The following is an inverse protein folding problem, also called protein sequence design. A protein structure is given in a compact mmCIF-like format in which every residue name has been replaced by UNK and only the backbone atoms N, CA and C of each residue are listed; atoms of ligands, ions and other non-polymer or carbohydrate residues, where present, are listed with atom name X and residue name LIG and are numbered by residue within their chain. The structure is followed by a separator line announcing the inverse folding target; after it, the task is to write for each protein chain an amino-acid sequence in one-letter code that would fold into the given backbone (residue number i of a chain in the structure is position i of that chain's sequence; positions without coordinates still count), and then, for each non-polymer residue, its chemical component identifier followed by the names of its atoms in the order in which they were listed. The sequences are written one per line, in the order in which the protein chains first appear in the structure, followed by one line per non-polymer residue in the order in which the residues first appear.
data_IF_652269302179
#
_entry.id   IF_652269302179
#
_cell.length_a   1.000
_cell.length_b   1.000
_cell.length_c   1.000
_cell.angle_alpha   90.00
_cell.angle_beta   90.00
_cell.angle_gamma   90.00
#
_symmetry.space_group_name_H-M   'P 1'
#
loop_
_entity.id
_entity.type
_entity.pdbx_description
1 polymer ?
#
# COMPACT_ATOMS: atom_id res chain seq x y z
N UNK A 1 2.34 -8.01 -0.18
CA UNK A 1 1.46 -7.51 0.80
C UNK A 1 1.48 -7.74 2.03
N UNK A 2 0.98 -7.04 3.14
CA UNK A 2 0.90 -7.80 4.24
C UNK A 2 -0.89 -8.04 4.85
N UNK A 3 -1.84 -7.23 3.42
CA UNK A 3 -2.90 -7.88 4.04
C UNK A 3 -3.23 -9.23 3.46
N UNK A 4 -3.92 -10.00 4.18
CA UNK A 4 -4.58 -11.38 3.23
C UNK A 4 -4.91 -11.56 2.44
N UNK A 5 -4.86 -12.43 1.37
CA UNK A 5 -5.99 -12.50 0.27
C UNK A 5 -6.09 -11.10 -0.70
N UNK A 6 -5.23 -10.62 -0.32
CA UNK A 6 -4.60 -9.18 -1.36
C UNK A 6 -4.75 -9.33 -2.63
N UNK A 7 -5.37 -8.70 -3.49
CA UNK A 7 -5.60 -8.74 -5.22
C UNK A 7 -4.11 -8.53 -5.97
N UNK A 8 -3.02 -7.94 -5.47
CA UNK A 8 -2.13 -7.97 -5.67
C UNK A 8 -1.11 -8.73 -5.63
N UNK A 9 -1.34 -9.84 -4.71
CA UNK A 9 -0.71 -11.58 -4.76
C UNK A 9 -0.94 -12.15 -6.46
N UNK A 10 0.22 -12.24 -6.97
CA UNK A 10 0.60 -12.41 -8.58
C UNK A 10 0.74 -11.84 -9.75
N UNK A 11 0.50 -10.37 -8.99
CA UNK A 11 0.59 -9.12 -9.79
C UNK A 11 1.54 -7.89 -9.43
N UNK A 12 2.19 -8.60 -8.77
CA UNK A 12 3.30 -8.09 -8.01
C UNK A 12 4.47 -7.19 -9.09
N UNK A 13 4.52 -7.42 -10.34
CA UNK A 13 4.87 -6.31 -11.40
C UNK A 13 4.24 -5.19 -11.58
N UNK A 14 3.10 -5.25 -11.45
CA UNK A 14 1.87 -3.89 -11.64
C UNK A 14 1.94 -2.88 -10.54
N UNK A 15 1.90 -3.20 -9.55
CA UNK A 15 1.86 -2.61 -8.32
C UNK A 15 2.85 -2.55 -7.68
N UNK A 16 2.53 -0.76 -6.67
CA UNK A 16 3.87 -0.49 -6.16
C UNK A 16 3.71 -0.84 -4.81
N UNK A 17 4.33 -1.24 -3.54
CA UNK A 17 4.82 -1.28 -2.70
C UNK A 17 5.41 -0.40 -1.38
N UNK A 18 4.70 -0.32 -0.22
CA UNK A 18 5.59 0.72 0.36
C UNK A 18 5.90 -0.24 1.79
N UNK A 19 7.17 0.40 2.60
CA UNK A 19 7.48 0.15 4.05
C UNK A 19 6.52 0.04 4.72
N UNK A 20 6.22 -0.54 6.21
CA UNK A 20 5.89 -0.25 6.81
C UNK A 20 6.59 1.27 7.63
N UNK A 21 5.91 2.40 8.23
CA UNK A 21 6.11 3.55 8.91
C UNK A 21 7.31 3.11 9.90
N UNK A 22 8.44 3.62 9.84
CA UNK A 22 9.54 3.66 10.91
C UNK A 22 8.78 3.70 12.52
N UNK A 23 7.85 5.21 12.41
CA UNK A 23 7.58 5.19 13.44
C UNK A 23 6.49 4.58 14.18
N UNK A 24 6.60 3.85 15.42
CA UNK A 24 5.81 2.99 16.05
C UNK A 24 4.29 2.98 15.95
N UNK A 25 3.75 4.39 16.21
CA UNK A 25 2.44 4.61 16.61
C UNK A 25 1.47 4.55 15.20
N UNK A 26 2.02 5.17 14.22
CA UNK A 26 1.44 4.89 12.57
C UNK A 26 1.54 3.39 12.10
N UNK A 27 2.91 3.18 12.63
CA UNK A 27 3.25 1.66 12.00
C UNK A 27 1.56 0.61 12.63
N UNK A 28 1.92 1.00 14.23
CA UNK A 28 0.59 0.29 15.12
C UNK A 28 -0.90 0.80 13.88
N UNK A 29 -1.49 1.82 13.65
CA UNK A 29 -2.36 2.01 13.27
C UNK A 29 -2.56 1.28 11.92
N UNK A 30 -1.24 1.13 10.88
CA UNK A 30 -1.52 0.34 9.52
C UNK A 30 -1.99 -0.86 9.70
N UNK A 31 -0.93 -1.38 10.71
CA UNK A 31 -1.34 -2.91 11.09
C UNK A 31 -2.48 -3.27 11.97
N UNK A 32 -3.27 -2.31 12.75
CA UNK A 32 -5.03 -2.44 12.83
C UNK A 32 -5.59 -2.29 11.57
N UNK A 33 -5.31 -1.41 10.81
CA UNK A 33 -6.04 -1.05 9.29
C UNK A 33 -5.97 -2.29 8.82
N UNK A 34 -5.12 -3.10 8.29
CA UNK A 34 -4.66 -4.58 7.76
C UNK A 34 -5.12 -5.39 8.66
N UNK A 35 -5.88 -5.56 9.29
CA UNK A 35 -6.17 -6.60 10.57
C UNK A 35 -5.10 -7.35 10.54
N UNK A 36 -3.63 -6.92 10.74
CA UNK A 36 -2.60 -7.51 10.95
C UNK A 36 -1.85 -7.11 12.53
N UNK A 37 -2.83 -7.22 13.54
CA UNK A 37 -1.99 -7.33 14.69
C UNK A 37 -1.41 -8.47 15.76
N UNK A 38 -1.37 -9.25 14.74
CA UNK A 38 -0.54 -10.40 15.17
C UNK A 38 0.86 -9.41 15.07
N UNK A 39 1.26 -8.84 13.93
CA UNK A 39 2.37 -8.47 13.98
C UNK A 39 3.26 -7.32 14.65
N UNK A 40 2.51 -6.74 15.42
CA UNK A 40 2.14 -5.66 16.53
C UNK A 40 3.62 -5.83 17.40
N UNK A 41 4.03 -7.32 17.93
CA UNK A 41 4.57 -8.13 18.81
C UNK A 41 5.98 -8.43 18.28
N UNK A 42 6.70 -7.84 16.45
CA UNK A 42 7.57 -8.18 16.03
C UNK A 42 8.23 -6.48 16.04
N UNK A 43 9.55 -6.82 16.01
CA UNK A 43 10.60 -5.81 16.49
C UNK A 43 10.82 -5.08 15.51
N UNK A 44 11.49 -3.89 14.61
CA UNK A 44 11.06 -3.17 13.68
C UNK A 44 11.74 -4.19 12.08
N UNK A 45 12.96 -4.73 13.04
CA UNK A 45 13.72 -5.58 11.54
C UNK A 45 13.30 -6.56 11.31
N UNK A 46 12.29 -7.60 12.32
CA UNK A 46 11.46 -8.33 11.64
C UNK A 46 10.14 -7.90 10.55
N UNK A 47 9.84 -6.43 10.49
CA UNK A 47 9.00 -5.68 9.68
C UNK A 47 9.42 -5.44 8.74
N UNK A 48 11.14 -5.42 8.29
CA UNK A 48 11.75 -4.24 7.76
C UNK A 48 11.07 -4.87 5.94
N UNK A 49 10.88 -6.62 6.02
CA UNK A 49 9.99 -7.03 4.57
C UNK A 49 8.83 -6.96 4.52
N UNK A 50 7.65 -6.51 5.80
CA UNK A 50 6.79 -6.16 5.43
C UNK A 50 6.41 -4.98 4.75
N UNK A 51 5.57 -5.30 3.23
CA UNK A 51 5.09 -4.20 2.54
C UNK A 51 3.57 -4.42 2.70
N UNK A 52 3.02 -2.97 2.20
CA UNK A 52 2.14 -2.76 2.02
C UNK A 52 1.73 -2.01 0.14
N UNK A 53 0.73 -2.37 -0.09
CA UNK A 53 0.51 -1.69 -2.01
C UNK A 53 -0.04 -1.04 -1.25
N UNK A 54 -0.24 -0.55 -3.13
CA UNK A 54 -1.06 1.21 -3.30
C UNK A 54 -2.89 0.48 -3.44
N UNK A 55 -2.59 -0.19 -3.84
CA UNK A 55 -4.47 -0.86 -3.79
C UNK A 55 -5.13 -0.18 -2.06
N UNK A 56 -4.34 -0.29 -1.39
CA UNK A 56 -4.99 0.09 0.09
C UNK A 56 -5.38 1.02 0.26
N UNK A 57 -4.81 2.04 -0.59
CA UNK A 57 -4.77 3.87 -0.11
C UNK A 57 -5.21 4.26 -1.28
N UNK A 58 -6.48 5.68 -0.64
CA UNK A 58 -7.19 6.73 -1.60
C UNK A 58 -5.58 7.20 -2.04
N UNK A 59 -6.29 7.97 -3.37
CA UNK A 59 -5.25 8.66 -4.29
C UNK A 59 -4.32 10.11 -3.32
N UNK A 60 -5.27 10.74 -2.26
CA UNK A 60 -5.02 11.66 -1.64
C UNK A 60 -4.23 11.20 -0.33
N UNK A 61 -3.66 9.87 -0.28
CA UNK A 61 -2.40 9.30 0.14
C UNK A 61 -1.54 9.40 -0.37
N UNK A 62 -1.31 10.18 -1.76
CA UNK A 62 0.23 9.87 -2.09
C UNK A 62 0.57 11.47 -2.43
N UNK A 63 2.07 12.18 -2.67
CA UNK A 63 2.63 13.18 -2.81
C UNK A 63 1.84 13.45 -4.40
N UNK A 64 1.64 12.21 -5.34
CA UNK A 64 1.44 12.63 -6.89
C UNK A 64 0.77 11.30 -6.91
N UNK A 65 -0.81 11.39 -7.33
CA UNK A 65 -1.65 10.14 -7.41
C UNK A 65 -1.77 9.74 -8.71
N UNK A 66 -0.55 10.23 -9.45
CA UNK A 66 -0.67 9.67 -10.90
C UNK A 66 0.83 8.76 -11.10
N UNK A 67 1.79 9.13 -10.31
CA UNK A 67 3.13 8.29 -10.51
C UNK A 67 3.11 7.74 -9.61
N UNK A 68 2.53 7.40 -7.89
CA UNK A 68 1.92 6.71 -6.58
C UNK A 68 3.60 6.40 -6.31
N UNK A 69 4.65 7.21 -6.43
CA UNK A 69 5.72 7.12 -6.03
C UNK A 69 6.19 7.02 -4.60
N UNK A 70 5.61 8.15 -4.05
CA UNK A 70 5.44 8.39 -2.66
C UNK A 70 4.64 8.20 -1.61
N UNK A 71 4.30 8.58 -0.60
CA UNK A 71 3.03 8.24 0.02
C UNK A 71 3.25 9.80 1.13
N UNK A 72 2.08 10.47 1.33
CA UNK A 72 2.12 11.70 2.10
C UNK A 72 2.75 11.47 3.44
N UNK A 73 3.16 12.10 4.28
CA UNK A 73 4.04 12.34 5.54
C UNK A 73 2.96 11.18 6.50
N UNK A 74 1.85 11.67 6.56
CA UNK A 74 0.71 10.83 7.26
C UNK A 74 -0.10 9.99 6.97
N UNK A 75 -0.02 9.21 5.63
CA UNK A 75 -0.60 8.81 5.16
C UNK A 75 -1.24 7.12 5.68
N UNK A 76 -2.28 6.76 5.70
CA UNK A 76 -2.64 5.55 6.47
C UNK A 76 -3.89 4.68 5.32
N UNK A 77 -3.51 3.44 5.71
CA UNK A 77 -4.22 2.43 4.09
C UNK A 77 -5.71 2.81 4.81
N UNK A 78 -6.66 2.51 4.07
CA UNK A 78 -8.19 2.73 4.37
C UNK A 78 -8.74 1.92 3.07
N UNK A 79 -8.39 1.24 2.67
CA UNK A 79 -9.49 0.64 1.28
C UNK A 79 -9.16 -1.24 1.51
N UNK A 80 -10.20 -1.31 2.08
CA UNK A 80 -9.92 -3.02 2.35
C UNK A 80 -11.03 -3.70 2.07
N UNK A 81 -11.07 -4.98 1.89
CA UNK A 81 -12.30 -6.01 1.25
C UNK A 81 -12.81 -5.20 -0.26
N UNK A 82 -14.47 -5.02 -0.26
CA UNK A 82 -14.68 -4.79 -1.44
C UNK A 82 -14.27 -3.81 -1.83
N UNK A 83 -13.78 -2.34 -0.74
CA UNK A 83 -13.42 -1.05 -1.24
C UNK A 83 -12.11 -0.89 -2.09
N UNK A 84 -10.79 -2.22 -1.33
CA UNK A 84 -9.86 -2.38 -2.46
C UNK A 84 -9.71 -2.26 -3.61
N UNK A 85 -8.74 -1.30 -4.02
CA UNK A 85 -8.55 -0.81 -5.26
C UNK A 85 -8.43 -2.17 -6.39
N UNK A 86 -8.19 -2.08 -7.77
CA UNK A 86 -8.11 -3.02 -8.35
C UNK A 86 -6.90 -2.95 -8.83
N UNK A 87 -6.07 -3.99 -10.17
CA UNK A 87 -4.84 -3.56 -10.39
C UNK A 87 -5.27 -3.13 -11.66
N UNK A 88 -6.31 -2.83 -12.54
CA UNK A 88 -6.86 -3.03 -13.44
C UNK A 88 -6.74 -1.17 -13.83
N UNK A 89 -7.32 -0.36 -12.66
CA UNK A 89 -7.62 0.75 -12.43
C UNK A 89 -5.96 1.72 -12.79
N UNK A 90 -5.15 1.52 -12.52
CA UNK A 90 -4.28 1.64 -12.90
C UNK A 90 -3.12 1.51 -14.14
N UNK A 91 -3.47 0.28 -14.96
CA UNK A 91 -3.25 0.31 -16.01
C UNK A 91 -3.27 1.33 -16.97
N UNK A 92 -4.48 1.46 -17.53
CA UNK A 92 -5.04 2.50 -18.13
C UNK A 92 -4.17 3.98 -18.28
N UNK A 93 -3.69 4.32 -17.28
CA UNK A 93 -3.03 5.56 -16.74
C UNK A 93 -1.15 5.19 -17.60
N UNK A 94 -0.69 4.26 -17.92
CA UNK A 94 0.54 4.01 -18.40
C UNK A 94 0.34 3.57 -20.01
N UNK A 95 -0.36 3.94 -20.36
CA UNK A 95 -0.78 3.95 -21.97
C UNK A 95 -0.55 5.32 -22.77
N UNK A 96 -1.43 5.99 -21.63
CA UNK A 96 -1.74 7.44 -22.09
C UNK A 96 -0.02 8.12 -22.13
N UNK A 97 1.27 7.76 -21.50
CA UNK A 97 2.36 8.95 -21.28
C UNK A 97 3.29 8.00 -22.47
N UNK A 98 2.79 7.82 -23.78
CA UNK A 98 3.35 7.51 -24.57
C UNK A 98 2.79 8.14 -25.68
N UNK A 99 2.43 9.21 -25.83
CA UNK A 99 2.75 10.27 -26.55
C UNK A 99 3.18 10.96 -26.43
N UNK A 100 3.86 11.96 -27.36
CA UNK A 100 5.19 13.03 -27.28
C UNK A 100 6.22 13.27 -27.48
#
# INVERSE_FOLDING_TARGET
CIVRDCPSIGEQRHVRYYRLPADEQRRNQWLANCNRLDLKSHSSVNLHNRLLCRLHFHDSQFMNAHTYQRLIWNAVPTLFGKDTRRVEDFEHYQAGVKAD
#
